data_IF_860091792745
#
_entry.id   IF_860091792745
#
_cell.length_a   1.000
_cell.length_b   1.000
_cell.length_c   1.000
_cell.angle_alpha   90.00
_cell.angle_beta   90.00
_cell.angle_gamma   90.00
#
_symmetry.space_group_name_H-M   'P 1'
#
loop_
_entity.id
_entity.type
_entity.pdbx_description
1 polymer ?
#
# COMPACT_ATOMS: atom_id res chain seq x y z
N UNK A 1 -2.37 14.08 -9.06
CA UNK A 1 -3.96 14.74 -9.66
C UNK A 1 -4.37 15.46 -10.16
N UNK A 2 -5.64 15.64 -10.38
CA UNK A 2 -5.84 16.12 -11.26
C UNK A 2 -7.48 17.13 -11.13
N UNK A 3 -8.22 17.77 -11.09
CA UNK A 3 -9.72 18.25 -11.03
C UNK A 3 -9.87 18.61 -12.07
N UNK A 4 -11.64 18.55 -12.36
CA UNK A 4 -12.47 19.19 -14.01
C UNK A 4 -13.36 20.12 -13.57
N UNK A 5 -13.09 21.28 -13.34
CA UNK A 5 -14.45 22.74 -13.85
C UNK A 5 -14.99 22.54 -14.42
N UNK A 6 -16.27 22.54 -13.53
CA UNK A 6 -17.52 22.62 -14.86
C UNK A 6 -18.05 23.96 -14.18
N UNK A 7 -18.15 25.04 -15.44
CA UNK A 7 -18.44 26.67 -14.76
C UNK A 7 -17.78 26.81 -13.87
N UNK A 8 -15.98 26.73 -13.87
CA UNK A 8 -15.68 27.23 -12.37
C UNK A 8 -15.45 26.59 -11.60
N UNK A 9 -16.58 25.37 -10.90
CA UNK A 9 -16.14 24.86 -9.86
C UNK A 9 -16.17 23.21 -10.59
N UNK A 10 -15.36 22.47 -9.28
CA UNK A 10 -14.69 21.26 -9.04
C UNK A 10 -16.02 20.38 -9.42
N UNK A 11 -15.82 19.61 -10.16
CA UNK A 11 -17.02 18.58 -10.90
C UNK A 11 -16.43 17.24 -9.43
N UNK A 12 -17.79 16.67 -8.97
CA UNK A 12 -17.49 15.34 -8.61
C UNK A 12 -18.10 14.45 -9.11
N UNK A 13 -18.04 12.91 -8.90
CA UNK A 13 -18.64 12.19 -9.21
C UNK A 13 -18.11 11.25 -10.51
N UNK A 14 -18.99 10.62 -11.08
CA UNK A 14 -18.47 9.99 -12.57
C UNK A 14 -18.42 11.22 -13.64
N UNK A 15 -17.00 11.05 -14.35
CA UNK A 15 -17.32 12.10 -15.55
C UNK A 15 -16.60 11.00 -16.65
N UNK A 16 -16.89 11.42 -18.17
CA UNK A 16 -16.70 10.98 -18.66
C UNK A 16 -15.65 11.61 -19.63
N UNK A 17 -14.65 11.70 -19.65
CA UNK A 17 -13.57 12.55 -20.81
C UNK A 17 -13.03 12.13 -21.14
N UNK A 18 -12.55 12.37 -23.09
CA UNK A 18 -12.03 11.97 -23.66
C UNK A 18 -11.80 10.30 -24.25
N UNK A 19 -12.78 9.82 -23.81
CA UNK A 19 -13.02 8.44 -23.88
C UNK A 19 -12.70 7.84 -23.05
N UNK A 20 -11.97 8.57 -21.76
CA UNK A 20 -11.93 7.54 -20.34
C UNK A 20 -12.98 7.81 -19.47
N UNK A 21 -13.55 7.11 -18.65
CA UNK A 21 -14.28 7.36 -17.37
C UNK A 21 -13.40 7.54 -16.31
N UNK A 22 -13.70 8.64 -15.28
CA UNK A 22 -13.13 8.89 -14.19
C UNK A 22 -14.31 8.94 -12.88
N UNK A 23 -13.66 9.03 -11.91
CA UNK A 23 -14.68 9.18 -10.58
C UNK A 23 -13.78 10.60 -10.08
N UNK A 24 -14.60 11.63 -9.30
CA UNK A 24 -13.87 12.57 -8.95
C UNK A 24 -14.21 13.10 -7.26
N UNK A 25 -13.50 13.64 -6.26
CA UNK A 25 -14.13 13.70 -5.31
C UNK A 25 -13.19 14.85 -4.36
N UNK A 26 -12.96 16.05 -4.79
CA UNK A 26 -12.83 16.34 -6.06
C UNK A 26 -11.58 16.11 -7.12
N UNK A 27 -11.01 15.47 -6.60
CA UNK A 27 -9.76 14.82 -7.25
C UNK A 27 -9.88 13.63 -8.28
N UNK A 28 -9.05 13.43 -8.74
CA UNK A 28 -9.28 12.20 -9.95
C UNK A 28 -8.25 10.49 -8.57
N UNK A 29 -9.09 9.85 -8.43
CA UNK A 29 -8.56 8.69 -7.39
C UNK A 29 -7.21 8.18 -8.22
N UNK A 30 -6.45 7.23 -7.72
CA UNK A 30 -5.57 6.37 -8.45
C UNK A 30 -5.97 4.97 -7.76
N UNK A 31 -5.29 3.95 -7.97
CA UNK A 31 -5.35 2.54 -7.56
C UNK A 31 -6.51 2.10 -7.51
N UNK A 32 -6.93 0.81 -6.70
CA UNK A 32 -7.91 0.20 -6.36
C UNK A 32 -8.97 1.01 -5.05
N UNK A 33 -9.83 1.53 -5.71
CA UNK A 33 -10.98 2.50 -4.53
C UNK A 33 -12.53 2.06 -4.93
N UNK A 34 -12.66 1.94 -3.63
CA UNK A 34 -14.27 2.20 -3.84
C UNK A 34 -14.47 3.57 -4.17
N UNK A 35 -16.12 3.38 -4.61
CA UNK A 35 -16.84 4.75 -4.88
C UNK A 35 -18.21 4.60 -4.98
N UNK A 36 -18.92 5.66 -4.28
CA UNK A 36 -20.34 5.25 -4.15
C UNK A 36 -21.25 5.23 -5.45
N UNK A 37 -21.87 4.50 -5.85
CA UNK A 37 -22.99 4.38 -7.04
C UNK A 37 -23.99 5.46 -7.02
N UNK A 38 -24.58 7.01 -6.93
CA UNK A 38 -25.74 7.35 -6.82
C UNK A 38 -26.91 6.77 -7.09
N UNK A 39 -26.53 5.95 -8.64
CA UNK A 39 -27.85 5.35 -9.08
C UNK A 39 -27.97 4.12 -8.66
N UNK A 40 -27.32 3.44 -8.12
CA UNK A 40 -27.41 1.91 -7.75
C UNK A 40 -27.85 1.90 -6.00
N UNK A 41 -27.13 3.04 -5.35
CA UNK A 41 -26.65 2.85 -3.74
C UNK A 41 -26.09 2.51 -3.52
N UNK A 42 -25.10 1.81 -3.82
CA UNK A 42 -24.39 0.34 -3.61
C UNK A 42 -22.46 1.10 -3.94
N UNK A 43 -21.71 0.98 -3.08
CA UNK A 43 -20.10 0.85 -3.09
C UNK A 43 -20.04 -0.35 -3.89
N UNK A 44 -19.09 0.40 -4.81
CA UNK A 44 -18.60 -0.18 -6.18
C UNK A 44 -16.95 0.03 -6.11
N UNK A 45 -16.26 -1.15 -6.56
CA UNK A 45 -14.68 -1.03 -6.56
C UNK A 45 -14.56 -0.81 -7.61
N UNK A 46 -13.29 -0.13 -8.23
CA UNK A 46 -12.99 0.13 -9.18
C UNK A 46 -11.52 0.05 -8.96
N UNK A 47 -10.69 -0.10 -10.63
CA UNK A 47 -9.29 0.54 -10.66
C UNK A 47 -9.19 1.27 -11.03
N UNK A 48 -8.18 2.59 -11.28
CA UNK A 48 -7.66 3.80 -11.66
C UNK A 48 -6.40 3.69 -12.14
N UNK A 49 -6.40 3.97 -13.42
CA UNK A 49 -4.81 4.12 -13.82
C UNK A 49 -4.05 4.86 -13.25
N UNK A 50 -2.64 5.49 -13.35
CA UNK A 50 -2.04 6.30 -12.84
C UNK A 50 -2.63 7.93 -13.40
N UNK A 51 -3.00 8.24 -14.35
CA UNK A 51 -3.86 9.20 -14.79
C UNK A 51 -5.11 9.56 -14.60
N UNK A 52 -5.71 8.40 -13.41
CA UNK A 52 -6.99 8.42 -12.52
C UNK A 52 -8.17 8.12 -13.32
N UNK A 53 -7.79 7.07 -14.80
CA UNK A 53 -9.01 6.85 -15.31
C UNK A 53 -9.23 5.36 -14.68
N UNK A 54 -10.66 4.89 -15.50
CA UNK A 54 -10.91 3.49 -14.84
C UNK A 54 -10.41 2.73 -15.79
N UNK A 55 -9.89 1.85 -15.22
CA UNK A 55 -9.11 0.68 -15.73
C UNK A 55 -9.14 -1.30 -15.47
N UNK A 56 -9.18 -1.63 -16.03
CA UNK A 56 -9.29 -3.10 -15.80
C UNK A 56 -7.82 -3.54 -16.21
N UNK A 57 -7.34 -4.14 -15.19
CA UNK A 57 -5.35 -4.45 -15.23
C UNK A 57 -5.96 -6.14 -15.55
N UNK A 58 -5.00 -7.06 -16.26
CA UNK A 58 -4.75 -8.34 -16.64
C UNK A 58 -4.24 -8.62 -15.38
N UNK A 59 -4.79 -10.05 -14.89
CA UNK A 59 -4.01 -10.99 -14.12
C UNK A 59 -1.81 -11.10 -14.05
N UNK A 60 -1.84 -10.63 -12.74
CA UNK A 60 -0.22 -10.54 -12.29
C UNK A 60 -0.18 -9.17 -11.53
N UNK A 61 1.05 -8.56 -11.94
CA UNK A 61 1.60 -7.49 -11.47
C UNK A 61 0.81 -6.21 -11.64
N UNK A 62 0.01 -5.61 -11.39
CA UNK A 62 -0.19 -4.38 -11.52
C UNK A 62 0.47 -3.06 -10.43
N UNK A 63 0.52 -1.60 -10.89
CA UNK A 63 0.86 -0.66 -10.32
C UNK A 63 0.70 0.69 -11.22
N UNK A 64 0.22 1.24 -9.71
CA UNK A 64 0.35 2.51 -10.02
C UNK A 64 0.83 4.05 -9.22
N UNK A 65 1.83 5.07 -9.98
CA UNK A 65 2.06 5.89 -9.61
C UNK A 65 1.63 7.16 -9.07
N UNK A 66 1.67 7.79 -7.70
CA UNK A 66 0.78 8.78 -7.28
C UNK A 66 1.56 9.40 -6.28
N UNK A 67 1.49 10.50 -6.26
CA UNK A 67 2.03 11.36 -5.95
C UNK A 67 3.87 10.99 -4.98
N UNK A 68 4.32 10.58 -6.23
CA UNK A 68 5.92 10.64 -6.43
C UNK A 68 6.42 8.78 -6.02
N UNK A 69 5.03 8.18 -5.08
CA UNK A 69 5.27 6.68 -5.01
C UNK A 69 4.69 5.80 -5.77
N UNK A 70 5.01 4.64 -5.78
CA UNK A 70 4.58 3.78 -6.63
C UNK A 70 3.77 2.23 -5.49
N UNK A 71 2.51 2.12 -6.33
CA UNK A 71 1.61 1.80 -5.47
C UNK A 71 1.64 0.03 -6.14
N UNK A 72 1.65 -1.11 -5.38
CA UNK A 72 1.64 -2.19 -6.17
C UNK A 72 0.46 -3.20 -5.91
N UNK A 73 0.16 -3.96 -6.81
CA UNK A 73 -1.17 -5.07 -6.29
C UNK A 73 -0.98 -6.31 -7.08
N UNK A 74 -1.36 -7.36 -6.74
CA UNK A 74 -1.61 -8.61 -7.57
C UNK A 74 -2.52 -8.89 -7.94
N UNK A 75 -2.99 -9.03 -8.94
CA UNK A 75 -4.22 -9.22 -9.61
C UNK A 75 -4.32 -11.10 -9.68
N UNK A 76 -6.02 -11.54 -9.67
CA UNK A 76 -5.73 -12.78 -9.51
C UNK A 76 -7.68 -12.52 -10.08
N UNK A 77 -7.66 -13.34 -11.31
CA UNK A 77 -9.31 -13.12 -11.78
C UNK A 77 -10.01 -11.95 -11.92
N UNK A 78 -9.58 -10.91 -12.19
CA UNK A 78 -9.93 -9.72 -12.18
C UNK A 78 -9.76 -8.65 -10.89
N UNK A 79 -9.64 -9.79 -9.79
CA UNK A 79 -9.49 -8.89 -8.65
C UNK A 79 -8.10 -8.72 -7.89
N UNK A 80 -7.73 -7.67 -7.01
CA UNK A 80 -6.43 -7.30 -5.92
C UNK A 80 -6.59 -8.56 -5.10
N UNK A 81 -5.47 -9.04 -4.84
CA UNK A 81 -5.43 -10.19 -3.85
C UNK A 81 -5.57 -8.70 -2.45
N UNK A 82 -6.06 -9.29 -1.40
CA UNK A 82 -6.11 -8.66 -0.36
C UNK A 82 -6.15 -9.05 1.11
N UNK A 83 -5.82 -8.61 1.99
CA UNK A 83 -5.96 -8.74 3.43
C UNK A 83 -5.20 -9.91 4.18
N UNK A 84 -3.81 -10.12 3.09
CA UNK A 84 -3.13 -11.39 3.27
C UNK A 84 -1.70 -11.52 2.69
N UNK A 85 -1.47 -12.64 2.65
CA UNK A 85 0.27 -13.42 2.10
C UNK A 85 -0.12 -13.74 0.67
N UNK A 86 0.49 -13.26 -0.54
CA UNK A 86 0.52 -14.27 -1.71
C UNK A 86 1.85 -13.99 -2.36
N UNK A 87 2.82 -14.96 -2.67
CA UNK A 87 3.85 -15.37 -3.31
C UNK A 87 4.54 -14.44 -2.61
N UNK A 88 4.79 -14.77 -1.15
CA UNK A 88 5.68 -14.14 -0.28
C UNK A 88 6.15 -12.40 -0.36
N UNK A 89 4.72 -12.07 -0.16
CA UNK A 89 4.04 -10.47 -0.55
C UNK A 89 2.94 -10.55 0.35
N UNK A 90 3.03 -8.94 1.35
CA UNK A 90 2.15 -8.91 2.08
C UNK A 90 1.10 -8.17 1.45
N UNK A 91 -0.48 -7.78 1.67
CA UNK A 91 -1.36 -7.15 1.13
C UNK A 91 -2.28 -6.64 2.15
N UNK A 92 -2.59 -5.51 2.16
CA UNK A 92 -3.07 -4.76 2.84
C UNK A 92 -5.00 -4.97 2.22
N UNK A 93 -5.88 -4.57 2.96
CA UNK A 93 -7.56 -4.50 3.19
C UNK A 93 -7.51 -4.33 1.37
N UNK A 94 -6.62 -3.14 1.48
CA UNK A 94 -7.32 -2.61 0.02
C UNK A 94 -6.72 -2.72 -1.01
N UNK A 95 -6.11 -4.21 -1.11
CA UNK A 95 -5.09 -4.64 -1.62
C UNK A 95 -3.50 -4.73 -2.45
N UNK A 96 -3.52 -3.24 -1.79
CA UNK A 96 -1.82 -2.61 -1.85
C UNK A 96 -1.36 -3.24 -1.33
N UNK A 97 0.22 -3.75 -2.36
CA UNK A 97 1.51 -4.57 -1.55
C UNK A 97 1.98 -3.99 -0.40
N UNK A 98 2.14 -4.30 0.81
CA UNK A 98 3.38 -3.48 1.69
C UNK A 98 4.41 -3.44 1.34
N UNK A 99 5.25 -2.18 1.40
CA UNK A 99 6.68 -2.29 0.35
C UNK A 99 6.94 -1.07 2.07
N UNK A 100 8.70 -1.04 1.95
CA UNK A 100 9.61 -0.03 2.29
C UNK A 100 8.72 0.64 3.72
N UNK A 101 8.25 -0.48 4.73
CA UNK A 101 7.56 0.37 5.50
C UNK A 101 7.44 -0.97 6.68
N UNK A 102 7.14 -0.46 7.93
CA UNK A 102 6.78 -1.24 9.21
C UNK A 102 4.71 -1.64 8.97
N UNK A 103 4.90 -2.61 9.46
CA UNK A 103 3.33 -3.25 9.55
C UNK A 103 3.16 -3.64 11.10
N UNK A 104 2.56 -3.15 11.98
CA UNK A 104 1.66 -3.78 13.07
C UNK A 104 0.85 -5.21 12.97
N UNK A 105 0.88 -6.15 13.64
CA UNK A 105 -0.23 -6.87 13.61
C UNK A 105 0.12 -7.76 14.80
N UNK A 106 -1.17 -7.77 15.50
CA UNK A 106 -1.17 -8.69 16.72
C UNK A 106 0.08 -8.23 17.83
N UNK A 107 0.20 -6.93 18.40
CA UNK A 107 1.40 -6.20 17.99
C UNK A 107 2.52 -6.75 18.11
N UNK A 108 3.02 -7.06 17.20
CA UNK A 108 4.03 -7.93 16.62
C UNK A 108 4.44 -6.63 15.77
N UNK A 109 5.65 -6.97 15.66
CA UNK A 109 5.81 -5.41 14.12
C UNK A 109 6.80 -6.10 13.18
N UNK A 110 6.46 -5.99 11.87
CA UNK A 110 7.38 -6.77 11.18
C UNK A 110 7.95 -5.55 9.94
N UNK A 111 9.00 -5.68 9.51
CA UNK A 111 9.60 -5.14 8.22
C UNK A 111 9.63 -5.49 7.46
N UNK A 112 9.44 -4.34 6.11
CA UNK A 112 9.52 -5.03 4.63
C UNK A 112 10.12 -4.02 3.53
N UNK A 113 11.04 -4.32 3.25
CA UNK A 113 12.20 -4.02 2.16
C UNK A 113 11.21 -3.21 1.00
N UNK A 114 11.98 -2.32 0.10
CA UNK A 114 10.77 -1.58 -0.98
C UNK A 114 10.61 -2.49 -2.02
N UNK A 115 10.39 -3.57 -1.91
CA UNK A 115 10.49 -4.65 -2.92
C UNK A 115 9.41 -5.25 -2.69
N UNK A 116 8.59 -5.07 -0.75
CA UNK A 116 7.82 -5.37 -0.51
C UNK A 116 7.76 -7.00 0.12
N UNK A 117 9.09 -7.63 0.62
CA UNK A 117 9.63 -8.48 0.99
C UNK A 117 10.14 -8.55 2.66
N UNK A 118 9.15 -9.61 3.32
CA UNK A 118 9.66 -9.68 4.81
C UNK A 118 11.23 -9.91 4.85
N UNK A 119 11.73 -8.56 6.19
CA UNK A 119 12.90 -8.71 6.58
C UNK A 119 13.30 -9.73 7.65
N UNK A 120 13.84 -10.79 7.65
CA UNK A 120 14.17 -11.71 8.47
C UNK A 120 15.49 -12.07 8.94
N UNK A 121 15.68 -12.23 10.24
CA UNK A 121 17.05 -13.25 10.74
C UNK A 121 17.89 -12.07 10.94
N UNK A 122 18.12 -10.94 11.60
CA UNK A 122 19.20 -10.06 11.85
C UNK A 122 18.80 -8.96 11.69
N UNK A 123 20.15 -7.97 11.52
CA UNK A 123 20.18 -6.50 11.21
C UNK A 123 19.71 -6.25 9.71
N UNK A 124 18.95 -4.96 10.12
CA UNK A 124 18.36 -4.24 8.24
C UNK A 124 18.22 -3.03 8.64
N UNK A 125 18.90 -2.27 7.67
CA UNK A 125 18.51 -0.92 7.54
C UNK A 125 17.58 -0.66 6.31
N UNK A 126 16.80 0.22 7.00
CA UNK A 126 15.20 0.81 6.18
C UNK A 126 15.39 1.81 6.33
N UNK A 127 15.53 3.09 5.21
CA UNK A 127 15.42 4.53 5.13
C UNK A 127 16.15 5.38 6.27
N UNK A 128 16.98 4.85 6.49
CA UNK A 128 18.20 5.04 7.52
C UNK A 128 18.14 4.81 8.86
N UNK A 129 16.98 3.75 8.95
CA UNK A 129 17.23 3.24 10.69
C UNK A 129 17.23 1.79 10.11
N UNK A 130 17.89 1.40 11.93
CA UNK A 130 18.25 0.12 11.99
C UNK A 130 17.12 -1.12 12.67
N UNK A 131 17.20 -1.78 12.36
CA UNK A 131 15.91 -3.17 13.25
C UNK A 131 16.84 -4.04 13.19
N UNK A 132 16.34 -4.71 14.10
CA UNK A 132 17.01 -6.33 13.69
C UNK A 132 15.64 -7.05 14.49
N UNK A 133 15.54 -8.40 13.22
CA UNK A 133 14.37 -9.26 13.06
C UNK A 133 14.54 -10.76 13.43
N UNK A 134 14.09 -11.33 13.60
CA UNK A 134 13.83 -12.68 14.24
C UNK A 134 13.39 -14.09 13.18
N UNK A 135 13.67 -15.25 12.92
CA UNK A 135 13.51 -16.08 12.17
C UNK A 135 12.24 -15.80 11.34
N UNK A 136 11.37 -15.36 12.01
CA UNK A 136 9.29 -15.11 11.81
C UNK A 136 9.50 -13.90 11.07
N UNK A 137 10.47 -13.06 11.12
CA UNK A 137 10.94 -11.46 10.50
C UNK A 137 9.79 -10.51 11.69
N UNK A 138 9.81 -10.51 13.20
CA UNK A 138 9.58 -9.82 13.79
C UNK A 138 10.36 -8.91 14.64
N UNK A 139 10.08 -7.47 14.36
CA UNK A 139 11.07 -6.75 14.91
C UNK A 139 11.24 -6.80 16.40
N UNK A 140 12.70 -6.52 16.27
CA UNK A 140 12.67 -6.53 18.01
C UNK A 140 12.25 -4.84 19.03
N UNK A 141 11.90 -5.17 19.78
CA UNK A 141 11.45 -3.39 20.75
C UNK A 141 12.03 -3.62 22.10
N UNK A 142 12.44 -2.76 22.87
CA UNK A 142 13.10 -2.72 24.42
C UNK A 142 13.87 -3.42 24.51
N UNK A 143 14.49 -3.53 25.41
CA UNK A 143 15.82 -4.07 25.78
C UNK A 143 16.13 -5.56 24.80
N UNK A 144 17.12 -5.86 24.41
CA UNK A 144 17.25 -7.38 23.43
C UNK A 144 19.04 -7.31 23.58
N UNK A 145 19.10 -8.72 24.03
CA UNK A 145 20.70 -9.08 23.98
C UNK A 145 20.83 -10.15 22.78
N UNK A 146 21.56 -9.47 21.88
CA UNK A 146 22.39 -9.73 20.39
C UNK A 146 23.81 -10.17 21.16
N UNK A 147 24.19 -11.82 20.66
CA UNK A 147 25.21 -11.99 20.41
C UNK A 147 26.04 -11.84 21.70
N UNK A 148 25.83 -11.30 22.86
CA UNK A 148 25.95 -11.33 24.18
C UNK A 148 26.00 -9.82 24.83
N UNK A 149 26.04 -8.82 23.64
CA UNK A 149 25.57 -7.48 23.49
C UNK A 149 24.28 -7.09 23.66
N UNK A 150 24.38 -5.96 24.73
CA UNK A 150 22.60 -5.26 25.01
C UNK A 150 21.87 -4.07 23.81
N UNK A 151 21.10 -4.10 23.14
CA UNK A 151 20.56 -3.41 22.48
C UNK A 151 19.35 -2.57 22.48
N UNK A 152 19.11 -1.50 22.71
CA UNK A 152 17.80 -0.97 23.43
C UNK A 152 16.85 -0.27 21.83
N UNK A 153 15.76 -0.64 21.35
CA UNK A 153 14.86 -0.77 20.58
C UNK A 153 13.69 0.23 20.68
N UNK A 154 13.37 0.98 20.15
CA UNK A 154 11.85 1.54 20.24
C UNK A 154 10.93 0.55 20.41
N UNK A 155 9.52 1.19 20.58
CA UNK A 155 8.71 0.56 20.09
C UNK A 155 8.01 0.07 18.85
N UNK A 156 8.52 0.90 17.62
CA UNK A 156 8.07 0.81 16.53
C UNK A 156 9.39 -0.33 16.04
N UNK A 157 10.41 -0.83 17.11
CA UNK A 157 11.39 -1.65 16.68
C UNK A 157 12.30 -1.09 15.84
N UNK A 158 12.70 0.45 16.12
CA UNK A 158 13.66 1.18 15.69
C UNK A 158 15.28 0.82 17.04
N UNK A 159 16.38 0.66 16.19
CA UNK A 159 17.62 0.78 17.15
C UNK A 159 18.22 2.18 17.66
N UNK A 160 18.24 2.47 18.99
CA UNK A 160 18.59 3.40 19.35
C UNK A 160 19.54 3.53 19.90
N UNK A 161 20.92 4.34 19.21
CA UNK A 161 22.39 4.19 19.30
C UNK A 161 23.00 5.28 20.37
#
# INVERSE_FOLDING_TARGET
>A
QWYYLENGIPKTGWLNYGGKRYYLSPWTFTGYRDVWDEDTGEREYYFFDQDGAVCEPNDGWFSVKSDGQTYWYYIKNGEPVRDGWYNGHRFRWDGEMITGSIWTDADEIYVYDDNGYLLKNGWHKLHGDWYYTDAKGRAYTGERKINGTKYWFTDEGVWVK
#
